data_IF_708557339669
#
_entry.id   IF_708557339669
#
_cell.length_a   1.000
_cell.length_b   1.000
_cell.length_c   1.000
_cell.angle_alpha   90.00
_cell.angle_beta   90.00
_cell.angle_gamma   90.00
#
_symmetry.space_group_name_H-M   'P 1'
#
loop_
_entity.id
_entity.type
_entity.pdbx_description
1 polymer ?
#
# COMPACT_ATOMS: atom_id res chain seq x y z
N UNK A 1 -18.68 -8.74 8.02
CA UNK A 1 -19.30 -7.08 8.32
C UNK A 1 -21.35 -7.43 8.57
N UNK A 2 -22.02 -7.59 9.39
CA UNK A 2 -23.19 -7.85 9.47
C UNK A 2 -24.44 -7.08 9.20
N UNK A 3 -23.75 -5.23 8.58
CA UNK A 3 -24.98 -4.87 8.52
C UNK A 3 -24.19 -3.82 7.01
N UNK A 4 -23.49 -3.77 6.47
CA UNK A 4 -23.01 -3.03 5.71
C UNK A 4 -23.58 -1.38 5.27
N UNK A 5 -24.76 -1.91 5.24
CA UNK A 5 -26.08 -0.52 5.20
C UNK A 5 -25.68 0.28 6.40
N UNK A 6 -25.50 0.17 7.68
CA UNK A 6 -25.37 0.98 8.14
C UNK A 6 -24.24 1.61 9.02
N UNK A 7 -23.04 1.25 8.01
CA UNK A 7 -21.81 1.52 7.82
C UNK A 7 -21.40 3.34 7.47
N UNK A 8 -21.14 3.87 8.34
CA UNK A 8 -20.80 5.32 8.01
C UNK A 8 -19.91 6.34 7.08
N UNK A 9 -20.82 6.47 6.04
CA UNK A 9 -20.19 7.27 4.74
C UNK A 9 -19.56 8.22 5.45
N UNK A 10 -20.02 9.10 6.02
CA UNK A 10 -19.33 10.01 6.26
C UNK A 10 -18.14 9.86 7.13
N UNK A 11 -18.08 8.55 7.80
CA UNK A 11 -16.53 8.37 8.64
C UNK A 11 -16.01 7.81 7.65
N UNK A 12 -16.21 7.17 6.62
CA UNK A 12 -14.66 7.57 5.39
C UNK A 12 -14.95 8.25 5.02
N UNK A 13 -15.67 9.37 4.56
CA UNK A 13 -15.18 10.45 4.16
C UNK A 13 -14.08 11.27 4.96
N UNK A 14 -14.80 11.07 6.26
CA UNK A 14 -13.83 12.65 7.14
C UNK A 14 -12.03 11.45 6.94
N UNK A 15 -12.45 9.88 7.20
CA UNK A 15 -10.70 9.77 7.06
C UNK A 15 -10.20 9.58 5.61
N UNK A 16 -10.85 9.63 4.38
CA UNK A 16 -10.00 10.06 3.31
C UNK A 16 -9.28 11.77 3.11
N UNK A 17 -10.58 12.49 3.57
CA UNK A 17 -10.40 13.96 3.26
C UNK A 17 -8.98 13.91 4.65
N UNK A 18 -8.99 13.56 5.77
CA UNK A 18 -8.05 13.76 6.66
C UNK A 18 -6.40 13.54 6.28
N UNK A 19 -6.70 11.94 5.80
CA UNK A 19 -5.34 11.13 5.15
C UNK A 19 -5.22 11.85 3.98
N UNK A 20 -5.74 12.81 3.41
CA UNK A 20 -5.33 13.60 2.11
C UNK A 20 -4.74 14.94 2.66
N UNK A 21 -5.69 15.51 3.56
CA UNK A 21 -5.04 16.72 4.47
C UNK A 21 -3.71 16.41 5.14
N UNK A 22 -3.44 15.28 5.60
CA UNK A 22 -2.17 14.69 6.38
C UNK A 22 -1.20 13.69 5.74
N UNK A 23 -1.55 14.18 3.94
CA UNK A 23 -0.36 13.42 3.11
C UNK A 23 -0.35 12.22 2.88
N UNK A 24 -1.33 10.86 3.84
CA UNK A 24 -1.17 9.75 3.77
C UNK A 24 -1.96 8.92 2.62
N UNK A 25 -2.78 9.57 1.83
CA UNK A 25 -3.25 9.84 0.36
C UNK A 25 -3.09 10.75 -0.54
N UNK A 26 -3.39 10.54 -1.60
CA UNK A 26 -2.83 11.57 -2.71
C UNK A 26 -4.28 12.46 -2.25
N UNK A 27 -3.82 13.75 -2.64
CA UNK A 27 -4.87 15.01 -2.99
C UNK A 27 -6.47 14.25 -3.65
N UNK A 28 -7.77 14.32 -2.54
CA UNK A 28 -8.98 14.32 -2.92
C UNK A 28 -9.14 14.72 -4.23
N UNK A 29 -8.48 15.82 -4.59
CA UNK A 29 -9.26 16.85 -5.90
C UNK A 29 -8.41 16.20 -7.08
N UNK A 30 -7.59 14.77 -7.42
CA UNK A 30 -7.10 14.19 -8.41
C UNK A 30 -8.73 13.02 -8.60
N UNK A 31 -9.28 12.80 -7.37
CA UNK A 31 -10.49 11.73 -8.03
C UNK A 31 -11.92 12.60 -8.78
N UNK A 32 -11.99 14.17 -8.87
CA UNK A 32 -12.43 14.40 -9.37
C UNK A 32 -13.29 14.02 -10.75
N UNK A 33 -12.45 13.98 -11.74
CA UNK A 33 -12.21 13.12 -12.82
C UNK A 33 -12.15 11.73 -13.35
N UNK A 34 -12.22 11.08 -11.90
CA UNK A 34 -12.20 9.65 -11.96
C UNK A 34 -13.51 8.80 -12.19
N UNK A 35 -13.36 8.26 -12.77
CA UNK A 35 -14.53 6.87 -13.73
C UNK A 35 -14.46 5.89 -12.78
N UNK A 36 -15.69 5.71 -12.14
CA UNK A 36 -16.18 4.75 -10.78
C UNK A 36 -17.05 3.66 -11.48
N UNK A 37 -16.82 2.46 -11.31
CA UNK A 37 -17.61 1.25 -11.70
C UNK A 37 -18.59 0.54 -10.51
N UNK A 38 -19.33 0.23 -10.47
CA UNK A 38 -20.01 -0.25 -8.57
C UNK A 38 -20.98 -1.09 -9.18
N UNK A 39 -20.62 -2.14 -9.11
CA UNK A 39 -21.49 -3.50 -9.04
C UNK A 39 -21.70 -3.96 -7.50
N UNK A 40 -23.08 -4.06 -7.06
CA UNK A 40 -23.46 -4.94 -5.87
C UNK A 40 -24.79 -6.08 -6.62
N UNK A 41 -24.50 -7.78 -6.35
CA UNK A 41 -25.43 -8.49 -6.68
C UNK A 41 -26.66 -8.16 -5.85
N UNK A 42 -27.99 -8.56 -6.20
CA UNK A 42 -29.58 -8.15 -5.33
C UNK A 42 -29.47 -9.54 -4.60
N UNK A 43 -28.56 -10.48 -4.76
CA UNK A 43 -28.70 -11.82 -3.84
C UNK A 43 -27.71 -12.02 -2.98
N UNK A 44 -26.19 -10.81 -2.94
CA UNK A 44 -25.20 -11.10 -2.49
C UNK A 44 -25.60 -11.66 -1.08
N UNK A 45 -25.62 -12.47 -0.74
CA UNK A 45 -25.35 -12.74 0.91
C UNK A 45 -24.28 -12.98 2.20
N UNK A 46 -23.12 -12.33 1.16
CA UNK A 46 -21.95 -12.26 2.14
C UNK A 46 -21.17 -10.83 2.46
N UNK A 47 -21.62 -10.15 1.28
CA UNK A 47 -21.25 -8.40 1.41
C UNK A 47 -22.68 -7.86 1.82
N UNK A 48 -23.40 -8.64 1.30
CA UNK A 48 -25.04 -7.41 1.27
C UNK A 48 -25.07 -6.46 -0.04
N UNK A 49 -26.28 -6.31 -0.31
CA UNK A 49 -26.70 -5.25 -1.26
C UNK A 49 -26.13 -3.88 -0.76
N UNK A 50 -26.62 -3.93 0.46
CA UNK A 50 -26.38 -2.38 0.96
C UNK A 50 -25.17 -1.21 0.96
N UNK A 51 -24.36 -2.66 0.58
CA UNK A 51 -22.91 -1.83 0.00
C UNK A 51 -22.54 -1.25 -1.06
N UNK A 52 -23.13 -1.86 -2.06
CA UNK A 52 -23.18 -0.77 -3.16
C UNK A 52 -23.56 0.17 -2.99
N UNK A 53 -24.55 0.87 -2.84
CA UNK A 53 -25.22 2.22 -2.33
C UNK A 53 -24.36 3.26 -1.36
N UNK A 54 -23.54 2.18 -0.20
CA UNK A 54 -23.20 3.27 0.48
C UNK A 54 -21.54 3.45 -0.07
N UNK A 55 -21.00 3.07 -1.31
CA UNK A 55 -20.01 3.39 -2.13
C UNK A 55 -20.44 3.71 -3.01
N UNK A 56 -21.56 4.36 -3.34
CA UNK A 56 -22.05 5.08 -4.60
C UNK A 56 -21.82 6.47 -3.87
N UNK A 57 -22.51 6.33 -2.76
CA UNK A 57 -22.56 7.65 -1.87
C UNK A 57 -21.20 8.55 -1.49
N UNK A 58 -20.16 7.28 -1.04
CA UNK A 58 -18.64 7.47 -0.80
C UNK A 58 -18.18 8.48 -2.09
N UNK A 59 -18.13 7.77 -3.10
CA UNK A 59 -17.40 8.15 -4.40
C UNK A 59 -18.07 9.52 -5.04
N UNK A 60 -19.68 9.59 -4.56
CA UNK A 60 -20.54 10.97 -5.19
C UNK A 60 -19.64 11.81 -4.02
N UNK A 61 -18.87 11.77 -3.38
CA UNK A 61 -18.38 12.91 -2.61
C UNK A 61 -17.04 13.35 -3.28
N UNK A 62 -16.64 12.88 -4.12
CA UNK A 62 -15.04 13.17 -4.49
C UNK A 62 -15.57 13.43 -6.04
N UNK A 63 -16.23 12.59 -6.75
CA UNK A 63 -15.96 12.37 -8.42
C UNK A 63 -17.25 13.70 -8.63
N UNK A 64 -17.18 13.40 -9.68
CA UNK A 64 -18.39 14.52 -10.45
C UNK A 64 -19.48 13.00 -10.67
N UNK A 65 -20.64 12.97 -9.87
CA UNK A 65 -21.94 12.00 -10.27
C UNK A 65 -21.82 11.43 -11.21
N UNK A 66 -21.83 12.15 -12.70
CA UNK A 66 -21.97 11.85 -14.24
C UNK A 66 -20.55 10.54 -14.61
N UNK A 67 -19.70 10.31 -13.07
CA UNK A 67 -18.70 9.88 -13.54
C UNK A 67 -18.64 8.49 -12.81
N UNK A 68 -19.78 8.06 -11.99
CA UNK A 68 -20.22 6.94 -11.12
C UNK A 68 -21.01 6.29 -12.02
N UNK A 69 -20.98 4.95 -12.85
CA UNK A 69 -21.77 4.27 -13.11
C UNK A 69 -21.98 2.97 -12.21
N UNK A 70 -23.49 2.81 -11.60
CA UNK A 70 -23.63 1.88 -10.76
C UNK A 70 -24.70 0.59 -11.23
N UNK A 71 -24.60 -0.47 -10.87
CA UNK A 71 -25.39 -2.47 -11.33
C UNK A 71 -25.89 -2.50 -10.22
N UNK A 72 -27.17 -2.62 -10.28
CA UNK A 72 -27.24 -3.23 -9.03
C UNK A 72 -28.70 -3.61 -8.88
N UNK A 73 -29.29 -3.98 -10.20
CA UNK A 73 -30.41 -4.61 -10.90
C UNK A 73 -30.06 -6.04 -11.04
N UNK A 74 -28.79 -6.53 -10.82
CA UNK A 74 -28.61 -8.26 -11.20
C UNK A 74 -28.75 -9.15 -9.90
N UNK A 75 -29.56 -10.04 -10.29
CA UNK A 75 -29.63 -11.45 -9.19
C UNK A 75 -28.28 -12.24 -9.17
N UNK A 76 -27.37 -11.17 -8.90
CA UNK A 76 -26.29 -12.39 -8.61
C UNK A 76 -26.11 -12.36 -7.23
N UNK A 77 -25.44 -13.59 -6.53
CA UNK A 77 -24.75 -14.14 -5.46
C UNK A 77 -23.38 -13.41 -5.11
N UNK A 78 -22.68 -13.20 -4.24
CA UNK A 78 -21.48 -12.94 -3.94
C UNK A 78 -20.26 -13.92 -5.25
N UNK A 79 -20.33 -12.73 -6.00
CA UNK A 79 -19.32 -13.88 -7.21
C UNK A 79 -18.51 -11.89 -7.83
N UNK A 80 -17.89 -12.26 -8.89
CA UNK A 80 -17.27 -12.12 -10.15
C UNK A 80 -18.31 -12.40 -11.24
N UNK A 81 -19.18 -11.38 -11.81
CA UNK A 81 -20.32 -12.33 -12.72
C UNK A 81 -19.14 -12.23 -13.96
N UNK A 82 -19.68 -12.76 -14.82
CA UNK A 82 -19.17 -13.48 -16.06
C UNK A 82 -20.16 -14.09 -16.81
N UNK A 83 -19.88 -13.66 -18.27
CA UNK A 83 -21.18 -13.82 -19.52
C UNK A 83 -21.11 -15.38 -19.59
N UNK A 84 -20.35 -16.26 -19.32
CA UNK A 84 -20.30 -17.66 -20.24
C UNK A 84 -19.47 -18.92 -18.97
N UNK A 85 -19.02 -18.37 -17.49
CA UNK A 85 -17.91 -19.27 -16.75
C UNK A 85 -18.53 -18.97 -15.20
N UNK A 86 -18.64 -20.38 -14.77
CA UNK A 86 -18.75 -20.57 -13.36
C UNK A 86 -20.14 -20.95 -12.59
N UNK A 87 -20.68 -20.84 -11.42
CA UNK A 87 -22.07 -21.23 -11.10
C UNK A 87 -22.96 -20.46 -11.50
N UNK A 88 -24.30 -21.01 -10.96
CA UNK A 88 -25.59 -20.05 -11.38
C UNK A 88 -25.24 -18.91 -10.98
N UNK A 89 -25.64 -17.65 -11.35
CA UNK A 89 -25.55 -16.09 -10.62
C UNK A 89 -26.63 -16.18 -9.96
N UNK A 90 -27.53 -16.37 -9.13
CA UNK A 90 -27.90 -16.27 -7.20
C UNK A 90 -27.42 -16.98 -7.26
N UNK A 91 -26.71 -18.30 -6.74
CA UNK A 91 -26.19 -19.18 -5.56
C UNK A 91 -24.96 -18.50 -5.91
N UNK A 92 -24.34 -18.76 -4.23
CA UNK A 92 -22.48 -19.12 -3.72
C UNK A 92 -22.07 -19.86 -4.04
N UNK A 93 -21.11 -19.96 -5.29
CA UNK A 93 -19.97 -20.76 -5.77
C UNK A 93 -18.92 -20.15 -5.40
N UNK A 94 -19.12 -20.81 -3.68
CA UNK A 94 -17.83 -21.25 -2.84
C UNK A 94 -16.54 -21.97 -3.68
N UNK A 95 -16.51 -22.24 -4.91
CA UNK A 95 -15.33 -23.55 -5.51
C UNK A 95 -14.88 -22.45 -6.00
N UNK A 96 -14.92 -21.44 -6.50
CA UNK A 96 -13.98 -19.81 -6.81
C UNK A 96 -14.96 -18.42 -6.98
N UNK A 97 -16.24 -18.31 -6.35
CA UNK A 97 -16.88 -16.92 -6.83
C UNK A 97 -16.75 -16.47 -8.24
N UNK A 98 -16.77 -17.41 -9.30
CA UNK A 98 -17.10 -16.91 -10.32
C UNK A 98 -18.55 -17.35 -10.76
N UNK A 99 -19.88 -16.65 -11.38
CA UNK A 99 -20.81 -17.10 -11.78
C UNK A 99 -20.68 -16.27 -12.99
N UNK A 100 -21.97 -17.34 -14.33
CA UNK A 100 -22.42 -16.96 -15.60
C UNK A 100 -23.34 -16.32 -14.63
N UNK A 101 -23.77 -15.01 -15.17
CA UNK A 101 -24.53 -13.94 -15.01
C UNK A 101 -25.48 -13.62 -16.22
N UNK A 102 -24.60 -14.27 -17.52
CA UNK A 102 -24.93 -13.43 -18.60
C UNK A 102 -24.94 -12.13 -18.59
N UNK A 103 -23.88 -11.55 -17.97
CA UNK A 103 -23.34 -10.59 -17.68
C UNK A 103 -21.80 -10.16 -17.94
N UNK A 104 -21.29 -10.10 -18.92
CA UNK A 104 -19.71 -9.30 -19.18
C UNK A 104 -19.70 -8.64 -18.01
N UNK A 105 -19.23 -8.68 -17.13
CA UNK A 105 -18.41 -7.25 -15.84
C UNK A 105 -17.47 -6.83 -16.40
N UNK A 106 -16.51 -7.79 -16.49
CA UNK A 106 -14.95 -7.01 -16.83
C UNK A 106 -15.23 -6.22 -18.23
N UNK A 107 -15.60 -6.50 -19.33
CA UNK A 107 -15.78 -5.73 -20.34
C UNK A 107 -16.99 -4.28 -19.95
N UNK A 108 -18.13 -4.53 -18.99
CA UNK A 108 -18.99 -3.34 -18.75
C UNK A 108 -18.14 -2.29 -17.60
N UNK A 109 -17.31 -2.83 -17.07
CA UNK A 109 -16.12 -2.30 -16.12
C UNK A 109 -15.01 -1.29 -17.06
N UNK A 110 -14.58 -2.24 -17.81
CA UNK A 110 -13.52 -1.24 -18.42
C UNK A 110 -13.87 -0.71 -19.54
N UNK A 111 -14.82 -0.98 -20.09
CA UNK A 111 -15.85 0.11 -21.47
C UNK A 111 -15.63 1.51 -20.43
N UNK A 112 -16.72 1.39 -18.93
CA UNK A 112 -16.69 2.71 -18.16
C UNK A 112 -15.80 2.85 -17.88
N UNK A 113 -14.41 2.71 -18.10
CA UNK A 113 -13.40 3.17 -17.19
C UNK A 113 -12.43 4.25 -18.46
N UNK A 114 -12.32 3.07 -19.79
CA UNK A 114 -11.66 3.59 -21.13
C UNK A 114 -12.38 4.36 -21.93
N UNK A 115 -13.90 3.88 -22.19
CA UNK A 115 -14.54 4.16 -23.48
C UNK A 115 -14.37 3.62 -24.56
N UNK A 116 -15.47 3.26 -25.54
CA UNK A 116 -15.40 3.37 -26.52
C UNK A 116 -14.52 1.16 -27.12
N UNK A 117 -14.53 0.63 -26.17
CA UNK A 117 -14.15 -0.82 -26.34
C UNK A 117 -14.87 -1.84 -27.15
N UNK A 118 -13.94 -2.10 -27.98
CA UNK A 118 -14.82 -3.45 -28.96
C UNK A 118 -14.93 -4.38 -27.93
N UNK A 119 -16.39 -5.13 -28.04
CA UNK A 119 -16.64 -6.19 -27.38
C UNK A 119 -15.76 -7.10 -27.82
N UNK A 120 -15.48 -8.04 -27.00
CA UNK A 120 -14.78 -9.28 -27.39
C UNK A 120 -15.84 -10.30 -27.81
N UNK A 121 -15.10 -11.16 -29.14
CA UNK A 121 -15.92 -11.89 -30.19
C UNK A 121 -15.91 -13.47 -28.70
N UNK A 122 -17.02 -13.76 -28.60
CA UNK A 122 -17.66 -15.17 -28.19
C UNK A 122 -17.05 -16.26 -28.14
N UNK A 123 -16.15 -16.86 -27.43
CA UNK A 123 -15.44 -17.79 -27.91
C UNK A 123 -13.98 -17.94 -29.03
N UNK A 124 -13.40 -16.66 -28.84
CA UNK A 124 -12.48 -15.98 -29.59
C UNK A 124 -11.45 -16.80 -28.83
N UNK A 125 -10.46 -17.01 -29.58
CA UNK A 125 -9.26 -18.03 -28.64
C UNK A 125 -8.21 -16.86 -28.81
N UNK A 126 -7.71 -16.66 -27.22
CA UNK A 126 -7.06 -15.57 -27.00
C UNK A 126 -5.70 -16.10 -27.50
N UNK A 127 -4.97 -15.26 -28.38
CA UNK A 127 -3.70 -15.58 -28.98
C UNK A 127 -2.41 -14.09 -28.14
N UNK A 128 -2.87 -14.06 -27.16
CA UNK A 128 -1.79 -12.96 -26.08
C UNK A 128 -1.04 -14.18 -25.42
N UNK A 129 -0.18 -13.77 -24.28
CA UNK A 129 0.44 -14.40 -23.68
C UNK A 129 0.32 -13.87 -22.24
N UNK A 130 -0.55 -15.63 -21.24
CA UNK A 130 -0.64 -15.00 -19.79
C UNK A 130 0.96 -15.76 -19.15
N UNK A 131 1.54 -14.89 -18.81
CA UNK A 131 2.48 -15.02 -17.58
C UNK A 131 2.54 -15.11 -16.58
N UNK A 132 3.52 -15.47 -15.71
CA UNK A 132 4.03 -15.65 -14.30
C UNK A 132 5.10 -14.32 -13.84
N UNK A 133 5.31 -13.63 -13.23
CA UNK A 133 5.92 -12.58 -12.82
C UNK A 133 6.56 -12.87 -11.21
N UNK A 134 7.58 -12.75 -10.75
CA UNK A 134 7.98 -13.04 -9.44
C UNK A 134 7.93 -11.07 -8.51
N UNK A 135 6.61 -11.89 -7.69
CA UNK A 135 6.04 -10.80 -6.64
C UNK A 135 7.11 -10.00 -5.72
N UNK A 136 8.05 -11.25 -5.58
CA UNK A 136 9.02 -10.63 -4.34
C UNK A 136 10.27 -9.74 -4.91
N UNK A 137 10.54 -9.43 -6.27
CA UNK A 137 11.58 -8.54 -6.47
C UNK A 137 10.85 -6.84 -6.00
N UNK A 138 9.26 -6.61 -5.62
CA UNK A 138 9.07 -5.64 -5.46
C UNK A 138 8.96 -5.58 -3.74
N UNK A 139 9.53 -6.62 -2.71
CA UNK A 139 9.76 -6.17 -1.67
C UNK A 139 11.32 -6.16 -1.53
N UNK A 140 11.77 -5.12 -0.98
CA UNK A 140 13.37 -5.06 -0.85
C UNK A 140 13.46 -4.67 0.87
N UNK A 141 12.06 -4.35 2.10
CA UNK A 141 12.60 -4.51 3.38
C UNK A 141 12.25 -5.75 4.33
N UNK A 142 11.17 -7.01 3.57
CA UNK A 142 10.66 -8.04 3.90
C UNK A 142 10.73 -8.73 2.91
N UNK A 143 10.43 -9.79 3.56
CA UNK A 143 9.56 -11.13 2.31
C UNK A 143 7.95 -10.44 2.47
N UNK A 144 7.81 -10.99 1.27
CA UNK A 144 5.92 -10.54 0.45
C UNK A 144 5.20 -11.36 1.44
N UNK A 145 5.56 -12.82 1.81
CA UNK A 145 4.32 -13.21 3.32
C UNK A 145 4.30 -12.44 4.50
N UNK A 146 4.87 -11.60 4.95
CA UNK A 146 5.31 -10.43 5.76
C UNK A 146 3.55 -9.60 5.50
N UNK A 147 3.46 -9.17 4.13
CA UNK A 147 2.24 -8.38 3.82
C UNK A 147 1.40 -9.44 3.32
N UNK A 148 1.18 -10.86 3.48
CA UNK A 148 0.28 -11.93 2.57
C UNK A 148 0.36 -12.13 0.97
N UNK A 149 1.52 -11.37 0.66
CA UNK A 149 1.68 -11.39 -0.61
C UNK A 149 2.14 -12.73 -1.32
N UNK A 150 1.68 -13.15 -2.26
CA UNK A 150 2.41 -14.84 -2.54
C UNK A 150 3.51 -14.25 -3.98
N UNK A 151 4.90 -15.21 -3.68
CA UNK A 151 5.78 -14.71 -4.35
C UNK A 151 5.47 -14.65 -6.38
N UNK A 152 4.23 -15.46 -6.96
CA UNK A 152 4.34 -15.27 -8.11
C UNK A 152 2.97 -14.33 -8.29
N UNK A 153 2.98 -13.56 -9.32
CA UNK A 153 1.61 -13.18 -9.60
C UNK A 153 1.43 -13.22 -11.32
N UNK A 154 0.54 -13.14 -11.72
CA UNK A 154 0.38 -13.24 -13.21
C UNK A 154 -0.23 -12.03 -14.14
N UNK A 155 0.30 -12.05 -15.01
CA UNK A 155 0.27 -10.90 -16.12
C UNK A 155 -0.56 -11.50 -17.72
N UNK A 156 -1.46 -10.74 -17.87
CA UNK A 156 -2.08 -11.23 -19.75
C UNK A 156 -1.35 -10.18 -20.49
N UNK A 157 -0.84 -10.47 -21.55
CA UNK A 157 0.11 -9.53 -22.34
C UNK A 157 -0.92 -9.50 -23.92
N UNK A 158 -1.80 -8.51 -24.29
CA UNK A 158 -2.14 -8.98 -25.43
C UNK A 158 -1.49 -9.58 -26.60
N UNK A 159 -1.99 -10.12 -27.58
CA UNK A 159 -1.35 -10.51 -29.17
C UNK A 159 -0.93 -9.19 -29.71
N UNK A 160 -1.65 -7.64 -29.05
CA UNK A 160 -0.80 -6.44 -29.91
C UNK A 160 0.03 -5.91 -28.94
N UNK A 161 0.13 -6.32 -27.82
CA UNK A 161 1.03 -5.94 -27.34
C UNK A 161 2.41 -6.33 -27.27
N UNK A 162 2.39 -7.41 -28.12
CA UNK A 162 4.04 -8.04 -28.28
C UNK A 162 4.92 -6.91 -28.72
N UNK A 163 4.13 -6.28 -29.58
CA UNK A 163 5.28 -5.16 -30.40
C UNK A 163 5.68 -3.82 -28.82
N UNK A 164 6.45 -3.58 -28.63
CA UNK A 164 6.80 -2.62 -27.89
C UNK A 164 6.43 -1.51 -28.52
N UNK A 165 6.31 -1.19 -29.97
CA UNK A 165 5.76 0.09 -30.86
C UNK A 165 4.73 0.15 -30.05
N UNK A 166 3.60 -0.46 -29.99
CA UNK A 166 2.21 -0.70 -29.81
C UNK A 166 1.94 0.17 -28.44
N UNK A 167 1.57 1.13 -28.17
CA UNK A 167 0.97 1.83 -26.89
C UNK A 167 -0.31 0.96 -26.37
N UNK A 168 -0.39 0.26 -25.30
CA UNK A 168 -1.11 -0.45 -24.42
C UNK A 168 -1.62 0.26 -23.15
N UNK A 169 -2.64 0.02 -22.79
CA UNK A 169 -2.78 0.66 -21.63
C UNK A 169 -2.73 -0.83 -20.64
N UNK A 170 -2.63 -0.29 -19.37
CA UNK A 170 -2.82 -1.48 -18.49
C UNK A 170 -4.03 -1.31 -17.30
N UNK A 171 -4.34 -2.66 -17.05
CA UNK A 171 -5.30 -2.59 -15.66
C UNK A 171 -5.01 -3.73 -14.75
N UNK A 172 -4.95 -3.69 -13.53
CA UNK A 172 -5.09 -4.14 -12.39
C UNK A 172 -6.46 -5.19 -11.67
N UNK A 173 -6.45 -5.89 -12.46
CA UNK A 173 -7.60 -6.49 -11.32
C UNK A 173 -7.12 -7.63 -10.68
N UNK A 174 -7.85 -7.24 -9.10
CA UNK A 174 -7.61 -8.17 -7.87
C UNK A 174 -8.92 -8.50 -7.70
N UNK A 175 -8.37 -10.21 -7.46
CA UNK A 175 -8.85 -11.15 -7.15
C UNK A 175 -9.63 -11.09 -5.28
N UNK A 176 -11.02 -11.45 -5.06
CA UNK A 176 -11.61 -11.74 -3.86
C UNK A 176 -10.58 -12.46 -3.31
N UNK A 177 -11.35 -12.65 -1.45
CA UNK A 177 -10.96 -13.40 -0.61
C UNK A 177 -11.18 -14.91 -1.10
N UNK A 178 -10.40 -15.68 -0.73
CA UNK A 178 -10.52 -17.31 -1.54
C UNK A 178 -10.31 -17.29 -2.99
N UNK A 179 -10.06 -16.43 -4.01
CA UNK A 179 -9.77 -16.62 -5.25
C UNK A 179 -8.24 -16.26 -5.65
N UNK A 180 -7.49 -16.03 -4.73
CA UNK A 180 -5.78 -16.30 -5.05
C UNK A 180 -5.81 -17.51 -5.28
N UNK A 181 -4.44 -17.82 -5.58
CA UNK A 181 -3.80 -18.80 -6.50
C UNK A 181 -3.64 -20.41 -5.72
N UNK A 182 -3.57 -20.16 -4.67
CA UNK A 182 -3.14 -20.71 -3.64
C UNK A 182 -4.39 -21.38 -3.54
N UNK A 183 -5.90 -20.81 -3.37
CA UNK A 183 -7.11 -21.53 -3.29
C UNK A 183 -7.40 -22.16 -4.59
N UNK A 184 -7.57 -21.65 -6.06
CA UNK A 184 -8.15 -21.74 -7.05
C UNK A 184 -7.20 -21.82 -8.21
N UNK A 185 -5.77 -22.05 -8.30
CA UNK A 185 -4.62 -21.15 -9.00
C UNK A 185 -4.89 -20.45 -9.41
N UNK A 186 -5.37 -20.64 -11.46
CA UNK A 186 -5.10 -19.48 -12.33
C UNK A 186 -6.91 -19.48 -12.63
N UNK A 187 -7.69 -19.98 -11.91
CA UNK A 187 -9.19 -19.86 -12.15
C UNK A 187 -9.75 -18.56 -12.48
N UNK A 188 -9.79 -17.97 -11.50
CA UNK A 188 -9.55 -15.92 -11.87
C UNK A 188 -8.90 -15.50 -13.22
N UNK A 189 -7.60 -15.27 -13.05
CA UNK A 189 -6.79 -15.10 -14.07
C UNK A 189 -7.80 -15.41 -15.58
N UNK A 190 -7.97 -16.87 -15.73
CA UNK A 190 -8.47 -17.45 -16.97
C UNK A 190 -9.64 -16.81 -17.17
N UNK A 191 -10.43 -16.35 -16.07
CA UNK A 191 -11.92 -17.12 -16.51
C UNK A 191 -12.76 -15.96 -16.13
N UNK A 192 -12.03 -14.89 -14.82
CA UNK A 192 -12.97 -13.64 -14.51
C UNK A 192 -13.20 -12.59 -15.81
N UNK A 193 -12.81 -12.78 -17.43
CA UNK A 193 -13.25 -12.15 -18.50
C UNK A 193 -13.00 -10.86 -18.95
N UNK A 194 -11.32 -10.78 -18.05
CA UNK A 194 -10.59 -9.40 -18.38
C UNK A 194 -9.53 -9.65 -19.42
N UNK A 195 -9.19 -10.70 -19.85
CA UNK A 195 -8.03 -11.48 -21.14
C UNK A 195 -9.15 -10.89 -22.30
N UNK A 196 -9.92 -11.86 -22.27
CA UNK A 196 -10.89 -11.68 -23.55
C UNK A 196 -10.93 -9.98 -24.27
N UNK A 197 -11.13 -9.32 -22.80
CA UNK A 197 -11.21 -7.65 -22.77
C UNK A 197 -9.96 -7.29 -23.42
N UNK A 198 -8.90 -7.52 -22.90
CA UNK A 198 -7.28 -7.30 -23.01
C UNK A 198 -7.01 -7.43 -24.10
N UNK A 199 -7.57 -8.37 -25.04
CA UNK A 199 -6.60 -9.37 -26.20
C UNK A 199 -7.58 -8.06 -27.29
N UNK A 200 -8.81 -8.03 -27.30
CA UNK A 200 -9.61 -7.24 -28.11
C UNK A 200 -8.95 -5.62 -27.90
N UNK A 201 -8.51 -5.26 -26.99
CA UNK A 201 -8.55 -3.82 -27.03
C UNK A 201 -7.29 -3.25 -26.43
N UNK A 202 -6.27 -4.19 -27.12
CA UNK A 202 -4.40 -3.85 -26.10
C UNK A 202 -4.77 -3.05 -24.70
N UNK A 203 -4.90 -3.76 -24.18
CA UNK A 203 -4.85 -3.58 -22.35
C UNK A 203 -4.11 -4.94 -21.91
N UNK A 204 -3.09 -4.70 -21.07
CA UNK A 204 -2.69 -5.71 -20.75
C UNK A 204 -3.09 -5.46 -19.34
N UNK A 205 -3.77 -6.84 -18.97
CA UNK A 205 -4.06 -7.43 -17.16
C UNK A 205 -3.27 -7.83 -16.13
N UNK A 206 -2.76 -6.86 -15.62
CA UNK A 206 -1.98 -7.36 -14.38
C UNK A 206 -2.66 -8.17 -13.19
N UNK A 207 -2.36 -9.25 -12.71
CA UNK A 207 -3.13 -10.05 -11.50
C UNK A 207 -2.17 -10.15 -10.39
N UNK A 208 -1.92 -9.21 -9.27
CA UNK A 208 -1.15 -9.04 -7.87
C UNK A 208 -1.91 -10.09 -7.74
N UNK A 209 -1.16 -11.19 -6.74
CA UNK A 209 -1.88 -12.63 -6.17
C UNK A 209 -1.23 -12.63 -4.55
N UNK A 210 -2.43 -12.73 -3.13
CA UNK A 210 -1.79 -12.96 -2.13
C UNK A 210 -2.42 -14.48 -2.10
N UNK A 211 -1.57 -14.91 -0.73
CA UNK A 211 -1.73 -16.00 0.01
C UNK A 211 -2.11 -16.15 1.60
N UNK A 212 -2.86 -17.15 2.08
CA UNK A 212 -3.21 -16.79 3.07
C UNK A 212 -2.07 -16.98 4.58
N UNK A 213 -2.09 -16.37 5.04
CA UNK A 213 -1.53 -16.25 6.66
C UNK A 213 -2.19 -16.59 7.91
N UNK A 214 -2.29 -16.60 9.20
CA UNK A 214 -2.69 -16.84 10.11
C UNK A 214 -3.50 -15.97 10.87
N UNK A 215 -3.27 -14.68 10.64
CA UNK A 215 -3.63 -13.25 10.73
C UNK A 215 -5.08 -13.06 9.72
N UNK A 216 -4.88 -13.55 8.16
CA UNK A 216 -5.63 -13.46 7.13
C UNK A 216 -5.90 -14.97 6.26
N UNK A 217 -6.88 -16.11 6.95
CA UNK A 217 -6.98 -17.55 6.58
C UNK A 217 -7.62 -17.53 5.51
N UNK A 218 -8.42 -16.42 4.98
CA UNK A 218 -8.57 -16.43 3.96
C UNK A 218 -8.30 -16.08 2.35
N UNK A 219 -6.95 -15.82 2.53
CA UNK A 219 -5.95 -14.68 1.94
C UNK A 219 -7.45 -13.50 0.92
N UNK A 220 -7.69 -12.59 1.55
CA UNK A 220 -7.97 -11.31 1.42
C UNK A 220 -6.89 -10.50 1.01
N UNK A 221 -7.47 -9.22 0.09
CA UNK A 221 -6.28 -8.13 0.32
C UNK A 221 -6.53 -7.20 1.59
N UNK A 222 -5.99 -6.58 2.13
CA UNK A 222 -5.81 -6.13 3.32
C UNK A 222 -7.46 -5.52 3.90
N UNK A 223 -7.84 -4.76 3.88
CA UNK A 223 -9.29 -3.76 4.17
C UNK A 223 -9.61 -4.23 5.44
N UNK A 224 -8.69 -4.52 6.41
CA UNK A 224 -9.66 -4.99 7.90
C UNK A 224 -7.80 -4.77 8.87
N UNK A 225 -6.95 -4.41 8.43
CA UNK A 225 -5.82 -3.54 9.00
C UNK A 225 -4.45 -5.05 9.61
N UNK A 226 -4.62 -6.55 9.06
CA UNK A 226 -3.97 -7.51 9.16
C UNK A 226 -2.27 -6.90 9.09
N UNK A 227 -1.87 -5.89 8.22
CA UNK A 227 -0.65 -5.65 8.06
C UNK A 227 0.31 -4.94 8.62
N UNK A 228 -0.95 -4.25 9.88
CA UNK A 228 -0.78 -3.15 10.76
C UNK A 228 -1.65 -1.92 10.53
N UNK A 229 -1.81 -0.67 11.62
CA UNK A 229 -2.55 -0.13 11.54
C UNK A 229 -2.09 1.36 10.54
N UNK A 230 -1.86 0.62 9.54
CA UNK A 230 -1.12 1.48 8.15
C UNK A 230 -2.15 1.74 7.13
N UNK A 231 -3.05 0.68 7.22
CA UNK A 231 -3.77 0.00 5.88
C UNK A 231 -4.65 0.94 5.90
N UNK A 232 -5.25 1.37 6.28
CA UNK A 232 -6.11 2.76 5.68
C UNK A 232 -6.25 3.85 6.82
N UNK A 233 -5.91 4.73 6.91
CA UNK A 233 -5.88 6.31 7.68
C UNK A 233 -5.79 5.83 8.97
N UNK A 234 -5.31 5.60 10.11
CA UNK A 234 -5.30 5.64 11.82
C UNK A 234 -5.91 6.30 12.57
N UNK A 235 -6.99 5.72 13.15
CA UNK A 235 -7.04 5.94 14.20
C UNK A 235 -6.24 6.40 15.91
N UNK A 236 -5.81 7.10 16.69
CA UNK A 236 -5.48 7.25 17.70
C UNK A 236 -5.18 8.81 17.63
N UNK A 237 -7.01 9.42 18.65
CA UNK A 237 -7.30 11.25 18.39
C UNK A 237 -5.91 11.64 19.13
N UNK A 238 -5.69 10.93 20.47
CA UNK A 238 -4.25 11.79 21.01
C UNK A 238 -2.61 12.11 21.24
N UNK A 239 -2.54 10.31 20.49
CA UNK A 239 -1.34 10.77 20.10
C UNK A 239 -0.90 10.98 18.34
N UNK A 240 -2.10 11.66 17.61
CA UNK A 240 -2.22 11.79 16.87
C UNK A 240 -2.04 13.21 16.77
N UNK A 241 -2.50 13.92 17.61
CA UNK A 241 -2.99 15.43 18.10
C UNK A 241 -1.23 15.83 18.44
N UNK A 242 -0.58 14.87 19.30
CA UNK A 242 0.90 15.04 19.24
C UNK A 242 1.61 14.96 17.81
N UNK A 243 1.06 14.33 17.25
CA UNK A 243 2.10 14.09 15.60
C UNK A 243 1.09 15.68 14.75
N UNK A 244 0.32 15.98 15.16
CA UNK A 244 -0.42 17.33 14.12
C UNK A 244 0.95 18.27 14.72
N UNK A 245 0.44 18.40 15.78
CA UNK A 245 1.39 19.63 16.17
C UNK A 245 3.07 19.95 15.11
N UNK A 246 3.39 18.95 15.58
CA UNK A 246 4.93 18.35 14.52
C UNK A 246 4.81 18.33 13.12
N UNK A 247 3.65 17.92 11.86
CA UNK A 247 3.39 17.78 10.87
C UNK A 247 3.24 19.15 10.43
N UNK A 248 2.79 20.22 11.04
CA UNK A 248 2.92 21.85 11.06
C UNK A 248 4.60 22.43 11.19
N UNK A 249 5.12 21.83 11.40
CA UNK A 249 6.38 22.05 11.86
C UNK A 249 7.36 21.40 11.20
N UNK A 250 7.21 20.26 10.39
CA UNK A 250 7.56 19.45 9.31
C UNK A 250 7.21 20.34 7.61
N UNK A 251 5.83 21.12 8.11
CA UNK A 251 5.76 21.52 6.32
C UNK A 251 6.07 22.75 6.37
N UNK A 252 6.25 23.11 7.83
CA UNK A 252 6.95 24.88 7.63
C UNK A 252 8.30 24.81 7.43
N UNK A 253 8.97 23.71 8.64
CA UNK A 253 10.68 23.66 8.01
C UNK A 253 10.89 22.96 6.48
N UNK A 254 10.44 22.55 5.87
CA UNK A 254 10.14 22.00 4.40
C UNK A 254 10.11 23.42 3.29
N UNK A 255 9.08 24.19 3.61
CA UNK A 255 8.83 24.81 2.72
C UNK A 255 9.17 25.62 2.85
N UNK A 256 10.40 25.76 4.10
CA UNK A 256 11.18 27.22 3.62
C UNK A 256 12.36 26.75 2.27
N UNK A 257 12.59 25.81 2.28
CA UNK A 257 13.69 25.41 1.43
C UNK A 257 13.39 24.87 0.06
N UNK A 258 12.17 24.95 -0.49
CA UNK A 258 11.63 24.27 -1.74
C UNK A 258 11.56 25.71 -2.48
N UNK A 259 11.93 25.69 -4.09
CA UNK A 259 11.30 26.49 -4.94
C UNK A 259 10.29 25.88 -5.78
N UNK A 260 9.14 26.98 -5.87
CA UNK A 260 8.22 26.55 -6.73
C UNK A 260 7.37 25.06 -6.32
N UNK A 261 5.98 24.79 -7.19
CA UNK A 261 5.16 23.77 -6.56
C UNK A 261 5.43 22.42 -6.59
N UNK A 262 6.57 22.53 -6.64
CA UNK A 262 7.62 21.39 -6.65
C UNK A 262 8.17 20.66 -5.14
N UNK A 263 7.86 19.71 -4.62
CA UNK A 263 8.09 19.57 -3.15
C UNK A 263 9.42 18.44 -3.11
N UNK A 264 10.43 18.92 -3.65
CA UNK A 264 11.61 18.26 -3.81
C UNK A 264 12.93 19.45 -3.47
N UNK A 265 13.87 19.04 -2.31
CA UNK A 265 15.21 19.03 -2.47
C UNK A 265 16.34 18.80 -3.04
N UNK A 266 16.98 19.50 -4.15
CA UNK A 266 18.14 18.99 -4.56
C UNK A 266 18.93 18.87 -3.36
N UNK A 267 20.45 17.55 -3.74
CA UNK A 267 21.45 17.37 -1.83
C UNK A 267 21.48 18.48 -1.22
N UNK A 268 22.09 19.90 -1.88
CA UNK A 268 23.08 20.29 -1.10
C UNK A 268 21.78 21.79 -0.49
N UNK A 269 20.69 21.60 -0.83
CA UNK A 269 19.36 22.43 0.22
C UNK A 269 18.77 21.51 1.23
N UNK A 270 18.89 19.84 0.76
CA UNK A 270 18.33 19.32 1.62
C UNK A 270 19.61 18.98 3.04
N UNK A 271 21.07 19.11 3.01
CA UNK A 271 22.19 19.50 3.55
C UNK A 271 22.07 20.98 4.39
N UNK A 272 21.74 21.94 3.56
CA UNK A 272 21.30 23.20 4.45
C UNK A 272 20.57 22.82 5.39
N UNK A 273 18.95 22.29 5.04
CA UNK A 273 17.94 22.37 6.13
C UNK A 273 18.24 21.44 7.05
N UNK A 274 19.02 20.22 6.74
CA UNK A 274 19.70 19.52 8.16
C UNK A 274 20.44 20.08 8.91
N UNK A 275 21.40 21.01 8.40
CA UNK A 275 21.92 21.86 9.36
C UNK A 275 21.53 22.81 9.93
N UNK A 276 20.49 24.11 9.35
CA UNK A 276 19.92 24.60 10.44
C UNK A 276 18.61 24.56 11.30
N UNK A 277 17.70 23.57 10.80
CA UNK A 277 16.92 23.00 11.26
C UNK A 277 17.18 22.09 12.30
N UNK A 278 17.84 21.14 12.24
CA UNK A 278 18.40 20.16 13.30
C UNK A 278 19.55 20.19 13.65
N UNK A 279 20.42 21.06 13.34
CA UNK A 279 21.49 22.00 13.65
C UNK A 279 22.80 20.46 13.90
N UNK A 280 22.67 19.82 12.98
CA UNK A 280 24.00 18.90 12.36
C UNK A 280 24.92 19.61 11.80
N UNK A 281 26.28 18.55 12.12
CA UNK A 281 27.33 19.20 10.96
C UNK A 281 27.15 18.67 9.67
N UNK A 282 28.14 18.91 8.67
CA UNK A 282 28.37 18.72 7.34
C UNK A 282 27.58 17.23 7.16
N UNK A 283 29.13 16.62 7.83
CA UNK A 283 28.76 14.48 7.65
C UNK A 283 27.50 14.81 8.73
N UNK A 284 27.02 14.73 9.35
CA UNK A 284 25.69 14.07 9.58
C UNK A 284 24.41 14.67 8.81
N UNK A 285 24.45 15.81 8.65
CA UNK A 285 23.61 16.16 7.63
C UNK A 285 23.69 15.34 6.06
N UNK A 286 24.79 14.81 6.05
CA UNK A 286 25.30 13.57 5.00
C UNK A 286 24.46 12.40 4.94
N UNK A 287 24.92 12.14 6.18
CA UNK A 287 24.99 10.78 6.51
C UNK A 287 22.62 10.75 6.76
N UNK A 288 22.43 11.75 7.28
CA UNK A 288 20.73 11.49 7.43
C UNK A 288 20.06 11.85 5.90
N UNK A 289 20.76 12.64 5.22
CA UNK A 289 20.40 12.58 3.64
C UNK A 289 20.28 11.19 3.14
N UNK A 290 21.37 10.52 3.09
CA UNK A 290 21.78 9.56 2.69
C UNK A 290 20.73 8.10 3.49
N UNK A 291 20.62 8.57 4.63
CA UNK A 291 19.29 7.43 4.95
C UNK A 291 18.48 7.77 4.21
N UNK A 292 17.91 9.10 4.03
CA UNK A 292 16.45 9.28 3.70
C UNK A 292 16.21 9.41 2.08
N UNK A 293 17.11 9.26 1.46
CA UNK A 293 16.87 9.52 -0.05
C UNK A 293 16.97 8.04 -0.26
N UNK A 294 15.34 7.88 -0.30
CA UNK A 294 14.73 6.02 -0.60
C UNK A 294 15.21 5.65 -1.88
N UNK A 295 15.06 6.50 -3.01
CA UNK A 295 15.10 6.49 -4.40
C UNK A 295 16.35 6.33 -4.78
N UNK A 296 17.26 7.05 -4.07
CA UNK A 296 18.80 7.37 -4.52
C UNK A 296 19.06 8.36 -5.76
N UNK A 297 17.89 9.09 -5.55
CA UNK A 297 18.10 9.84 -7.06
C UNK A 297 18.35 10.90 -6.93
N UNK A 298 19.10 11.46 -6.02
CA UNK A 298 19.84 12.56 -5.43
C UNK A 298 18.83 13.96 -4.75
N UNK A 299 17.97 13.87 -4.71
CA UNK A 299 17.03 14.54 -3.91
C UNK A 299 16.35 14.13 -2.82
N UNK A 300 15.66 15.13 -1.98
CA UNK A 300 14.98 14.61 -0.67
C UNK A 300 13.58 14.97 -1.32
N UNK A 301 12.39 14.28 -1.56
CA UNK A 301 11.32 14.29 -1.71
C UNK A 301 10.38 14.86 -0.27
N UNK A 302 9.75 15.48 -0.46
CA UNK A 302 8.89 15.80 0.84
C UNK A 302 8.23 14.64 1.57
N UNK A 303 7.70 13.32 0.95
CA UNK A 303 7.60 11.85 1.48
C UNK A 303 9.39 11.47 2.39
N UNK A 304 10.28 11.49 1.87
CA UNK A 304 11.57 11.57 2.16
C UNK A 304 11.49 12.08 3.54
N UNK A 305 11.53 13.20 3.68
CA UNK A 305 11.57 14.07 4.51
C UNK A 305 10.34 14.53 5.69
N UNK A 306 9.46 13.84 5.35
CA UNK A 306 8.03 13.74 6.27
C UNK A 306 8.47 12.12 7.18
N UNK A 307 8.99 11.23 6.51
CA UNK A 307 9.39 10.33 6.95
C UNK A 307 10.57 10.19 7.60
N UNK A 308 11.87 10.94 7.87
CA UNK A 308 12.73 11.38 8.70
C UNK A 308 11.80 12.26 9.76
N UNK A 309 10.94 13.22 9.26
CA UNK A 309 10.67 14.16 10.35
C UNK A 309 9.78 12.96 11.48
N UNK A 310 9.04 12.56 10.85
CA UNK A 310 8.10 11.82 11.65
C UNK A 310 8.83 10.68 12.40
N UNK A 311 10.22 10.07 12.17
CA UNK A 311 10.60 8.97 12.69
C UNK A 311 11.76 9.17 13.70
N UNK A 312 12.54 10.38 13.45
CA UNK A 312 13.85 10.48 13.97
C UNK A 312 13.71 12.23 13.92
N UNK A 313 13.55 12.54 13.13
CA UNK A 313 13.73 14.51 12.80
C UNK A 313 13.93 15.33 14.60
N UNK A 314 13.03 15.32 15.35
CA UNK A 314 12.88 16.01 16.71
C UNK A 314 14.09 15.48 17.57
N UNK A 315 14.94 14.68 17.38
CA UNK A 315 15.43 13.46 18.47
C UNK A 315 16.77 13.43 17.82
N UNK A 316 17.01 12.96 16.13
CA UNK A 316 18.23 13.16 15.34
C UNK A 316 19.72 13.22 15.83
N UNK A 317 19.67 14.60 16.21
CA UNK A 317 20.92 14.95 17.33
C UNK A 317 21.38 14.28 18.68
N UNK A 318 20.00 13.53 19.38
CA UNK A 318 20.33 13.18 20.40
C UNK A 318 20.96 11.75 20.12
N UNK A 319 20.27 10.90 18.89
CA UNK A 319 20.09 9.63 18.61
C UNK A 319 21.95 9.90 17.96
N UNK A 320 22.47 10.71 17.15
CA UNK A 320 23.31 10.71 16.68
C UNK A 320 24.47 10.79 17.96
N UNK A 321 24.37 11.65 18.74
CA UNK A 321 24.89 11.80 20.27
C UNK A 321 25.26 10.69 20.92
N UNK A 322 23.85 10.22 21.29
CA UNK A 322 24.13 8.45 21.32
C UNK A 322 24.76 7.64 20.78
N UNK A 323 24.72 7.21 19.83
CA UNK A 323 25.77 6.61 18.84
C UNK A 323 27.51 6.82 18.63
N UNK A 324 27.72 8.19 18.89
CA UNK A 324 28.83 8.63 19.24
C UNK A 324 29.62 8.09 20.90
N UNK A 325 28.66 8.23 21.71
CA UNK A 325 29.15 7.65 22.67
C UNK A 325 28.91 6.38 22.91
N UNK A 326 28.29 5.12 22.51
CA UNK A 326 28.51 4.12 22.31
C UNK A 326 29.33 3.40 21.72
N UNK A 327 30.07 4.08 20.72
CA UNK A 327 31.10 3.73 19.26
C UNK A 327 32.03 3.09 19.98
N UNK A 328 32.66 2.50 19.24
CA UNK A 328 34.36 2.14 19.59
C UNK A 328 35.28 3.31 19.15
N UNK A 329 35.63 4.03 20.35
CA UNK A 329 36.47 5.05 19.72
C UNK A 329 37.17 5.06 18.41
N UNK A 330 36.06 5.64 17.32
CA UNK A 330 36.17 6.23 15.98
C UNK A 330 36.10 4.93 15.36
N UNK A 331 35.99 3.50 15.06
CA UNK A 331 36.04 2.67 14.14
C UNK A 331 34.15 2.74 13.38
N UNK A 332 33.51 3.97 13.56
CA UNK A 332 32.23 3.67 13.03
C UNK A 332 31.16 2.70 13.49
N UNK A 333 31.98 2.01 14.62
CA UNK A 333 30.76 0.32 14.80
C UNK A 333 30.10 0.62 16.74
N UNK A 334 29.29 0.40 16.92
CA UNK A 334 28.51 0.50 18.26
C UNK A 334 29.40 -0.02 19.04
N UNK A 335 29.50 -0.23 20.09
CA UNK A 335 30.03 -1.93 21.56
C UNK A 335 28.48 -2.01 21.65
N UNK A 336 28.26 -3.10 21.71
CA UNK A 336 27.32 -3.82 21.90
C UNK A 336 26.76 -3.90 23.31
N UNK A 337 27.36 -4.17 24.41
CA UNK A 337 27.73 -4.01 25.59
C UNK A 337 27.11 -2.45 25.88
N UNK A 338 27.87 -1.22 25.88
CA UNK A 338 27.10 -0.34 26.06
C UNK A 338 25.79 -0.13 25.31
N UNK A 339 25.29 -0.41 24.38
CA UNK A 339 24.30 -0.67 23.62
C UNK A 339 23.13 -1.20 24.41
N UNK A 340 23.71 -2.47 24.71
CA UNK A 340 22.31 -2.70 25.35
C UNK A 340 21.90 -2.18 26.73
N UNK A 341 23.26 -1.34 27.60
CA UNK A 341 23.12 -1.02 28.86
C UNK A 341 21.90 0.20 28.80
N UNK A 342 21.97 0.88 27.44
CA UNK A 342 21.57 2.56 26.69
C UNK A 342 20.22 2.03 26.99
N UNK A 343 19.65 0.61 25.73
CA UNK A 343 18.64 0.22 25.75
C UNK A 343 17.60 -0.68 26.68
N UNK A 344 18.13 -0.64 27.56
CA UNK A 344 17.26 -1.28 28.95
C UNK A 344 17.31 -0.04 29.57
N UNK A 345 17.42 1.24 29.50
CA UNK A 345 16.37 2.21 30.08
C UNK A 345 15.24 2.79 28.90
N UNK A 346 15.27 2.47 28.14
CA UNK A 346 14.36 2.79 27.02
C UNK A 346 12.56 2.11 27.17
N UNK A 347 12.08 2.95 26.82
CA UNK A 347 10.54 2.08 26.93
C UNK A 347 9.68 1.97 25.97
N UNK A 348 9.13 1.14 25.86
CA UNK A 348 7.78 0.96 24.03
C UNK A 348 7.27 2.08 23.92
N UNK A 349 6.64 2.21 23.23
CA UNK A 349 5.57 3.02 22.60
C UNK A 349 4.27 2.86 23.85
N UNK A 350 3.93 1.80 24.33
CA UNK A 350 3.14 1.28 25.63
C UNK A 350 3.10 2.11 26.58
N UNK A 351 4.69 2.50 27.25
CA UNK A 351 5.17 2.78 28.55
C UNK A 351 6.37 1.75 28.95
N UNK A 352 5.65 0.42 28.97
CA UNK A 352 6.35 -0.47 29.10
C UNK A 352 8.03 -0.62 28.96
N UNK A 353 8.98 -1.57 29.72
CA UNK A 353 10.68 -1.78 29.32
C UNK A 353 10.24 -2.87 28.54
N UNK A 354 11.08 -2.82 27.83
CA UNK A 354 11.54 -3.90 27.27
C UNK A 354 11.78 -5.32 27.63
N UNK A 355 11.50 -6.36 27.73
CA UNK A 355 12.11 -7.77 27.90
C UNK A 355 13.10 -7.87 27.46
N UNK A 356 13.99 -9.04 27.88
CA UNK A 356 15.46 -9.19 27.60
C UNK A 356 15.43 -9.69 25.98
N UNK A 357 14.61 -10.87 26.06
CA UNK A 357 14.39 -11.57 24.71
C UNK A 357 13.91 -10.73 23.60
N UNK A 358 12.97 -9.49 24.19
CA UNK A 358 12.95 -8.64 22.78
C UNK A 358 14.23 -7.64 22.49
N UNK A 359 14.84 -7.27 23.33
CA UNK A 359 15.88 -6.47 23.13
C UNK A 359 17.09 -7.20 21.97
N UNK A 360 17.39 -8.42 22.97
CA UNK A 360 17.94 -9.39 22.08
C UNK A 360 17.87 -9.96 20.65
N UNK A 361 16.38 -9.68 20.29
CA UNK A 361 16.38 -9.94 18.89
C UNK A 361 16.38 -8.78 17.98
N UNK A 362 16.11 -7.82 18.67
CA UNK A 362 16.48 -5.95 17.83
C UNK A 362 17.65 -6.07 18.10
N UNK A 363 18.39 -6.02 18.77
CA UNK A 363 19.99 -6.05 18.49
C UNK A 363 20.30 -6.69 17.34
N UNK A 364 20.17 -8.09 17.65
CA UNK A 364 20.68 -9.41 16.48
C UNK A 364 20.28 -9.08 15.30
N UNK A 365 18.52 -8.63 14.81
CA UNK A 365 17.98 -8.42 13.67
C UNK A 365 18.87 -7.40 13.40
N UNK A 366 19.58 -6.49 13.86
CA UNK A 366 20.55 -4.99 13.31
C UNK A 366 21.83 -4.89 13.18
N UNK A 367 22.22 -6.24 13.69
CA UNK A 367 23.72 -6.13 13.62
C UNK A 367 24.18 -7.18 12.49
N UNK A 368 23.23 -8.26 11.95
CA UNK A 368 22.99 -9.28 11.11
C UNK A 368 24.41 -10.00 11.01
N UNK A 369 24.51 -10.62 10.32
CA UNK A 369 26.00 -11.67 10.30
C UNK A 369 27.07 -11.18 10.88
N UNK A 370 27.44 -10.51 10.42
CA UNK A 370 28.70 -9.07 10.64
C UNK A 370 28.53 -9.01 12.05
N UNK A 371 27.76 -8.95 12.81
CA UNK A 371 27.77 -8.72 14.78
C UNK A 371 28.24 -7.48 14.52
N UNK A 372 27.79 -6.39 13.73
CA UNK A 372 28.16 -4.72 13.70
C UNK A 372 27.07 -4.20 13.67
N UNK A 373 27.10 -3.20 14.05
CA UNK A 373 26.29 -1.83 14.00
C UNK A 373 26.87 -0.63 14.16
N UNK A 374 26.53 -0.12 12.45
CA UNK A 374 27.28 1.21 12.12
C UNK A 374 25.75 2.05 12.53
N UNK A 375 26.19 3.57 12.19
CA UNK A 375 24.96 4.52 12.20
C UNK A 375 23.97 4.32 11.47
N UNK A 376 23.90 3.86 10.45
CA UNK A 376 22.83 3.56 9.82
C UNK A 376 21.46 2.63 10.43
N UNK A 377 22.66 1.06 10.74
CA UNK A 377 22.00 0.25 11.20
C UNK A 377 20.89 0.47 12.64
N UNK A 378 22.33 1.33 13.34
CA UNK A 378 21.77 1.94 14.82
C UNK A 378 20.35 3.07 14.65
N UNK A 379 20.20 3.71 13.65
CA UNK A 379 19.60 4.55 13.93
C UNK A 379 18.12 4.02 13.02
N UNK A 380 18.38 3.33 12.29
CA UNK A 380 17.37 2.28 12.01
C UNK A 380 16.74 1.71 12.87
N UNK A 381 17.40 0.73 14.16
CA UNK A 381 17.49 -0.17 15.21
C UNK A 381 16.68 1.26 16.55
N UNK A 382 16.85 2.04 16.55
CA UNK A 382 15.82 3.09 17.23
C UNK A 382 14.64 3.53 16.85
N UNK A 383 14.09 3.69 15.01
CA UNK A 383 13.32 3.80 14.39
C UNK A 383 12.13 2.62 15.04
N UNK A 384 12.52 1.55 14.63
CA UNK A 384 12.33 -0.21 15.29
C UNK A 384 11.54 0.20 16.75
N UNK A 385 12.59 0.06 17.09
CA UNK A 385 11.78 0.96 19.09
C UNK A 385 10.92 1.49 19.25
N UNK A 386 11.06 2.62 17.99
CA UNK A 386 9.40 3.75 18.65
C UNK A 386 8.61 3.04 17.90
N UNK A 387 8.61 2.02 16.89
CA UNK A 387 7.41 1.38 16.14
C UNK A 387 7.05 -0.05 17.18
N UNK A 388 8.04 -0.24 17.90
CA UNK A 388 7.54 -1.55 18.41
C UNK A 388 6.31 -1.96 18.98
N UNK A 389 5.69 -3.12 18.48
CA UNK A 389 4.13 -3.88 18.91
C UNK A 389 4.73 -5.36 19.58
N UNK A 390 5.01 -5.07 20.38
CA UNK A 390 5.21 -6.25 21.16
C UNK A 390 4.36 -7.07 21.30
#
# INVERSE_FOLDING_TARGET
MQTPSLESVSSFELLTSSGALFGNVDSTYHMRHDKVYIFAGQSDSVVKPGNGPNIQRYYNHYTLHSNVKTVFNIDAEHCQPTDNYGGTCNVLSKSNYLNNCGYNAAFELLNWIYGDLKIPEAGKPLTGQLKTFDQSTFFHLSVPITYSFDNTGYIYVPSGCVDKQTKCKLHIALHGCQQGRHFINDEYVKHAGYNDVGEANNIIILYPQITPIPTNLNGCWDWFGYTGSYFVAEERLEEFLKQFAHRKEADTAFDKYTQNFVRRLHKPQALTMFEKEYNLSEDEAKLVFDLFDKDYNGELSYWEYKQFYLTVGVDIKDILATFKEIENDGTGQVDIEKLWDKLKERKTPSGRNFEETELEQLIKASAGDEKQIDVIKFVNLIIRMKQFRG
#
